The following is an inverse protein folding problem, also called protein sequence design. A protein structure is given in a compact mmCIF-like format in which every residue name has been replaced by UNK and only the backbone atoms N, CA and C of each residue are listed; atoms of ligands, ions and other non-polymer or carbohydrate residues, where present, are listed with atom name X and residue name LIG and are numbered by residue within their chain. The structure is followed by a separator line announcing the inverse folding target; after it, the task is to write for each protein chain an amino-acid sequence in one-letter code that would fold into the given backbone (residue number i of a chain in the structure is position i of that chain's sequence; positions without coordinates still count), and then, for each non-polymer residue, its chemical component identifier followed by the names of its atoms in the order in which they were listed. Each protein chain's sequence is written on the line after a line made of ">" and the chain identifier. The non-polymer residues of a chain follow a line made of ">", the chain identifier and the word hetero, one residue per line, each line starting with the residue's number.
data_IF_610661721941
#
_entry.id   IF_610661721941
#
_cell.length_a   1.000
_cell.length_b   1.000
_cell.length_c   1.000
_cell.angle_alpha   90.00
_cell.angle_beta   90.00
_cell.angle_gamma   90.00
#
_symmetry.space_group_name_H-M   'P 1'
#
loop_
_entity.id
_entity.type
_entity.pdbx_description
1 polymer ?
#
# COMPACT_ATOMS: atom_id res chain seq x y z
N UNK A 1 -30.79 48.75 -31.13
CA UNK A 1 -30.14 48.95 -29.91
C UNK A 1 -28.75 48.27 -29.85
N UNK A 2 -28.29 48.58 -28.89
CA UNK A 2 -26.92 47.74 -28.82
C UNK A 2 -27.58 46.32 -27.98
N UNK A 3 -27.01 45.09 -27.80
CA UNK A 3 -27.74 44.07 -26.81
C UNK A 3 -26.48 43.33 -25.99
N UNK A 4 -26.33 43.57 -24.97
CA UNK A 4 -25.44 43.16 -24.00
C UNK A 4 -25.94 41.62 -23.19
N UNK A 5 -25.71 40.42 -23.49
CA UNK A 5 -25.59 39.22 -22.91
C UNK A 5 -24.73 38.18 -22.35
N UNK A 6 -24.65 37.40 -21.17
CA UNK A 6 -23.71 36.46 -20.76
C UNK A 6 -23.24 35.77 -22.44
N UNK A 7 -22.29 35.22 -22.21
CA UNK A 7 -22.02 33.93 -23.75
C UNK A 7 -22.73 33.02 -23.64
N UNK A 8 -23.20 32.60 -22.20
CA UNK A 8 -23.84 31.26 -21.80
C UNK A 8 -24.55 31.61 -20.98
N UNK A 9 -25.35 30.83 -20.54
CA UNK A 9 -26.63 30.62 -19.66
C UNK A 9 -25.80 30.08 -18.51
N UNK A 10 -25.16 28.84 -18.57
CA UNK A 10 -24.63 28.47 -17.31
C UNK A 10 -23.15 27.81 -17.53
N UNK A 11 -22.59 27.55 -16.43
CA UNK A 11 -21.22 27.15 -16.33
C UNK A 11 -21.17 26.59 -15.19
N UNK A 12 -20.20 25.29 -14.88
CA UNK A 12 -19.47 24.23 -13.84
C UNK A 12 -18.17 24.60 -13.88
N UNK A 13 -17.70 24.79 -12.41
CA UNK A 13 -16.47 25.12 -12.05
C UNK A 13 -16.24 24.26 -10.77
N UNK A 14 -14.84 23.71 -11.46
CA UNK A 14 -14.34 23.17 -9.66
C UNK A 14 -13.99 24.12 -8.74
N UNK A 15 -14.02 23.74 -7.24
CA UNK A 15 -13.61 24.85 -6.26
C UNK A 15 -12.50 25.50 -6.35
N UNK A 16 -11.13 24.34 -6.78
CA UNK A 16 -10.07 24.66 -6.83
C UNK A 16 -9.75 25.43 -8.22
N UNK A 17 -10.49 26.10 -8.88
CA UNK A 17 -10.15 26.54 -10.28
C UNK A 17 -9.65 28.28 -9.83
N UNK A 18 -9.84 28.86 -8.26
CA UNK A 18 -9.24 29.55 -8.04
C UNK A 18 -9.98 31.27 -8.57
N UNK A 19 -9.43 31.62 -10.43
CA UNK A 19 -10.31 32.57 -10.69
C UNK A 19 -10.57 31.89 -12.27
N UNK A 20 -11.45 32.52 -12.75
CA UNK A 20 -11.96 32.21 -13.95
C UNK A 20 -12.70 33.31 -14.79
N UNK A 21 -12.70 33.41 -16.24
CA UNK A 21 -12.91 34.52 -17.08
C UNK A 21 -14.56 34.32 -17.25
N UNK A 22 -16.06 35.14 -17.20
CA UNK A 22 -17.22 34.83 -17.84
C UNK A 22 -16.66 35.93 -18.93
N UNK A 23 -17.13 35.32 -19.93
CA UNK A 23 -17.15 36.40 -20.86
C UNK A 23 -18.85 37.15 -21.25
N UNK A 24 -18.82 38.24 -21.52
CA UNK A 24 -20.37 38.99 -21.90
C UNK A 24 -19.74 39.56 -23.37
N UNK A 25 -20.73 39.33 -24.50
CA UNK A 25 -21.49 40.02 -25.63
C UNK A 25 -21.82 40.44 -25.85
N UNK A 26 -21.64 41.73 -26.90
CA UNK A 26 -22.42 42.78 -27.34
C UNK A 26 -22.30 42.59 -29.00
N UNK A 27 -23.31 42.94 -29.38
CA UNK A 27 -23.79 42.67 -30.43
C UNK A 27 -25.29 43.83 -30.56
N UNK A 28 -25.21 43.69 -32.22
CA UNK A 28 -26.61 45.10 -32.61
C UNK A 28 -25.88 46.15 -32.91
N UNK A 29 -26.23 47.05 -32.21
CA UNK A 29 -25.70 48.35 -32.73
C UNK A 29 -24.13 48.30 -31.74
N UNK A 30 -22.85 48.62 -32.74
CA UNK A 30 -21.81 48.50 -31.99
C UNK A 30 -21.16 50.39 -31.78
N UNK A 31 -21.53 51.08 -32.50
CA UNK A 31 -21.37 52.34 -32.24
C UNK A 31 -21.04 53.07 -31.37
N UNK A 32 -22.07 53.40 -30.12
CA UNK A 32 -22.40 53.79 -28.69
C UNK A 32 -21.10 53.42 -27.93
N UNK A 33 -20.59 53.85 -26.78
CA UNK A 33 -20.16 53.33 -25.57
C UNK A 33 -21.67 52.62 -24.61
N UNK A 34 -21.21 51.56 -23.86
CA UNK A 34 -22.34 51.05 -23.46
C UNK A 34 -21.77 50.42 -22.06
N UNK A 35 -22.28 51.05 -20.81
CA UNK A 35 -22.12 50.30 -19.79
C UNK A 35 -22.96 49.62 -19.23
N UNK A 36 -22.61 48.60 -18.56
CA UNK A 36 -23.23 47.41 -18.08
C UNK A 36 -22.98 47.18 -16.32
N UNK A 37 -24.16 46.84 -15.28
CA UNK A 37 -23.71 46.65 -14.16
C UNK A 37 -23.49 44.98 -14.14
N UNK A 38 -22.22 44.05 -13.55
CA UNK A 38 -22.40 43.05 -13.79
C UNK A 38 -22.32 43.09 -11.91
N UNK A 39 -23.39 42.14 -11.06
CA UNK A 39 -23.62 41.68 -9.94
C UNK A 39 -23.57 40.32 -9.76
N UNK A 40 -22.95 39.91 -8.80
CA UNK A 40 -23.39 38.62 -7.91
C UNK A 40 -24.65 38.48 -7.21
N UNK A 41 -25.70 37.40 -7.13
CA UNK A 41 -26.86 37.13 -6.32
C UNK A 41 -26.66 35.50 -6.08
N UNK A 42 -26.81 35.36 -4.60
CA UNK A 42 -26.67 34.72 -3.99
C UNK A 42 -27.63 33.00 -4.51
N UNK A 43 -27.23 32.18 -4.31
CA UNK A 43 -28.04 30.78 -4.78
C UNK A 43 -27.93 30.02 -3.43
N UNK A 44 -27.38 28.91 -3.25
CA UNK A 44 -27.49 27.55 -2.65
C UNK A 44 -25.81 27.84 -2.29
N UNK A 45 -24.93 28.64 -2.61
CA UNK A 45 -23.58 29.13 -2.67
C UNK A 45 -23.63 29.97 -1.56
N UNK A 46 -23.11 30.67 -0.95
CA UNK A 46 -22.51 31.82 -0.11
C UNK A 46 -21.48 32.67 -0.72
N UNK A 47 -21.64 34.17 -0.64
CA UNK A 47 -20.93 35.12 -0.13
C UNK A 47 -19.67 35.00 0.62
N UNK A 48 -18.50 34.47 -0.04
CA UNK A 48 -17.40 34.86 1.02
C UNK A 48 -16.68 33.50 1.76
N UNK A 49 -17.98 32.99 2.12
CA UNK A 49 -17.14 31.26 1.55
C UNK A 49 -17.08 30.88 0.41
N UNK A 50 -17.88 31.00 -0.76
CA UNK A 50 -18.02 29.91 -1.58
C UNK A 50 -17.24 30.59 -2.73
N UNK A 51 -17.47 31.98 -3.08
CA UNK A 51 -17.03 33.07 -4.00
C UNK A 51 -16.75 34.31 -3.73
N UNK A 52 -15.83 35.25 -4.27
CA UNK A 52 -16.02 36.89 -3.86
C UNK A 52 -16.93 37.47 -4.74
N UNK A 53 -17.70 37.90 -4.29
CA UNK A 53 -19.10 38.58 -4.25
C UNK A 53 -18.67 39.96 -5.55
N UNK A 54 -19.45 39.96 -6.85
CA UNK A 54 -18.75 40.80 -7.61
C UNK A 54 -19.82 41.68 -7.88
N UNK A 55 -19.72 43.48 -8.04
CA UNK A 55 -20.47 44.55 -8.44
C UNK A 55 -19.94 45.51 -8.88
N UNK A 56 -19.73 45.06 -10.68
CA UNK A 56 -18.72 46.06 -10.73
C UNK A 56 -19.54 46.62 -12.39
N UNK A 57 -18.95 48.09 -12.69
CA UNK A 57 -19.66 48.10 -14.22
C UNK A 57 -18.62 47.65 -14.99
N UNK A 58 -18.95 47.50 -16.08
CA UNK A 58 -18.06 46.77 -17.36
C UNK A 58 -18.95 48.11 -18.81
N UNK A 59 -17.71 48.78 -18.69
CA UNK A 59 -17.48 49.38 -20.21
C UNK A 59 -17.39 48.83 -21.32
N UNK A 60 -18.15 48.83 -22.61
CA UNK A 60 -17.97 48.50 -23.45
C UNK A 60 -17.66 49.76 -24.87
N UNK A 61 -16.18 49.82 -25.05
CA UNK A 61 -16.03 50.98 -25.70
C UNK A 61 -16.61 50.84 -27.46
N UNK A 62 -17.02 52.00 -28.24
CA UNK A 62 -17.02 51.45 -29.57
C UNK A 62 -16.14 50.75 -30.55
N UNK A 63 -17.31 49.91 -31.26
CA UNK A 63 -17.09 48.45 -31.97
C UNK A 63 -16.14 47.22 -31.05
N UNK A 64 -16.21 47.40 -29.68
CA UNK A 64 -16.05 46.61 -28.81
C UNK A 64 -17.53 44.97 -29.18
N UNK A 65 -16.68 44.41 -29.09
CA UNK A 65 -17.98 43.34 -29.22
C UNK A 65 -17.68 41.92 -27.70
N UNK A 66 -16.82 41.97 -27.25
CA UNK A 66 -16.93 41.57 -25.66
C UNK A 66 -15.83 42.06 -25.12
N UNK A 67 -16.26 41.67 -23.67
CA UNK A 67 -15.70 42.21 -22.21
C UNK A 67 -15.79 40.45 -21.87
N UNK A 68 -14.49 40.75 -20.67
CA UNK A 68 -14.39 39.55 -18.99
C UNK A 68 -14.66 39.99 -18.19
N UNK A 69 -15.20 39.56 -17.64
CA UNK A 69 -15.08 39.75 -15.24
C UNK A 69 -14.50 38.82 -15.19
N UNK A 70 -13.73 38.73 -13.79
CA UNK A 70 -13.11 37.63 -13.47
C UNK A 70 -13.81 37.45 -12.31
N UNK A 71 -14.07 36.12 -12.46
CA UNK A 71 -14.65 35.85 -11.37
C UNK A 71 -14.06 34.75 -10.05
N UNK A 72 -13.61 34.64 -9.09
CA UNK A 72 -13.13 34.15 -7.84
C UNK A 72 -13.77 33.14 -6.91
N UNK A 73 -13.63 32.04 -7.41
CA UNK A 73 -14.20 30.84 -6.43
C UNK A 73 -13.20 30.81 -5.26
N UNK A 74 -13.50 30.19 -3.79
CA UNK A 74 -12.66 30.68 -3.05
C UNK A 74 -12.68 29.40 -2.37
N UNK A 75 -11.46 28.37 -2.67
CA UNK A 75 -11.10 26.72 -2.16
C UNK A 75 -10.93 26.66 -0.95
N UNK A 76 -11.75 25.56 0.14
CA UNK A 76 -11.26 25.63 1.17
C UNK A 76 -11.00 23.64 1.08
N UNK A 77 -11.17 22.72 2.45
CA UNK A 77 -10.73 21.47 2.41
C UNK A 77 -12.17 20.99 3.19
N UNK A 78 -13.52 21.53 3.48
CA UNK A 78 -14.71 21.28 3.56
C UNK A 78 -15.42 20.48 2.55
N UNK A 79 -16.12 19.30 2.54
CA UNK A 79 -16.83 18.47 1.69
C UNK A 79 -18.14 19.35 1.93
N UNK A 80 -18.75 20.21 0.56
CA UNK A 80 -19.67 20.49 0.40
C UNK A 80 -20.65 20.08 -0.80
N UNK A 81 -22.04 19.80 -0.60
CA UNK A 81 -22.78 19.65 -1.75
C UNK A 81 -22.49 20.61 -3.22
N UNK A 82 -22.64 19.90 -4.13
CA UNK A 82 -22.76 21.43 -5.63
C UNK A 82 -23.44 22.28 -4.78
N UNK A 83 -23.13 23.16 -5.16
CA UNK A 83 -23.45 24.28 -4.74
C UNK A 83 -23.90 25.47 -6.13
N UNK A 84 -24.60 26.31 -6.38
CA UNK A 84 -24.91 27.49 -7.32
C UNK A 84 -24.45 28.92 -6.84
N UNK A 85 -24.60 29.82 -7.95
CA UNK A 85 -24.61 31.68 -7.70
C UNK A 85 -24.86 32.01 -8.79
N UNK A 86 -25.52 33.25 -8.75
CA UNK A 86 -25.88 33.75 -10.34
C UNK A 86 -24.99 35.09 -10.18
N UNK A 87 -24.83 35.38 -11.78
CA UNK A 87 -24.56 36.73 -12.58
C UNK A 87 -25.84 37.61 -13.08
N UNK A 88 -25.66 38.72 -12.62
CA UNK A 88 -27.24 39.08 -13.34
C UNK A 88 -26.59 40.57 -13.99
N UNK A 89 -26.71 40.77 -14.70
CA UNK A 89 -26.48 42.14 -15.96
C UNK A 89 -27.70 43.01 -15.51
N UNK A 90 -27.33 44.36 -15.22
CA UNK A 90 -28.61 45.54 -14.99
C UNK A 90 -27.79 46.33 -16.34
N UNK A 91 -28.32 47.00 -17.01
CA UNK A 91 -28.43 48.89 -16.97
C UNK A 91 -28.41 49.58 -16.50
N UNK A 92 -27.08 50.63 -16.25
CA UNK A 92 -27.07 51.63 -15.87
C UNK A 92 -27.67 52.56 -16.20
N UNK A 93 -28.89 53.12 -15.69
CA UNK A 93 -29.71 54.13 -15.67
C UNK A 93 -29.26 55.51 -16.02
N UNK A 94 -30.01 56.01 -16.98
CA UNK A 94 -29.43 57.33 -17.34
C UNK A 94 -28.35 57.87 -18.43
N UNK A 95 -27.83 56.53 -18.82
CA UNK A 95 -26.32 56.19 -19.82
C UNK A 95 -26.47 55.91 -20.86
N UNK A 96 -27.78 54.89 -20.45
CA UNK A 96 -27.26 53.41 -21.85
C UNK A 96 -29.20 54.03 -22.74
N UNK A 97 -29.12 55.17 -23.41
CA UNK A 97 -30.44 55.43 -24.35
C UNK A 97 -30.37 54.50 -25.47
N UNK A 98 -29.84 53.88 -25.81
CA UNK A 98 -29.73 52.68 -27.35
C UNK A 98 -29.31 51.49 -26.59
N UNK A 99 -29.13 50.79 -25.46
CA UNK A 99 -28.76 49.48 -25.09
C UNK A 99 -29.95 48.44 -24.26
N UNK A 100 -29.90 47.34 -25.12
CA UNK A 100 -30.67 46.45 -24.03
C UNK A 100 -30.42 45.58 -23.57
N UNK A 101 -30.23 44.64 -22.39
CA UNK A 101 -30.25 43.37 -22.26
C UNK A 101 -30.40 42.65 -22.79
N UNK A 102 -29.97 40.85 -23.30
CA UNK A 102 -29.96 40.19 -24.14
C UNK A 102 -30.96 39.21 -23.30
N UNK A 103 -31.46 37.60 -24.17
CA UNK A 103 -31.98 36.84 -23.12
C UNK A 103 -31.02 36.13 -22.42
N UNK A 104 -29.68 36.09 -22.24
CA UNK A 104 -28.66 35.14 -21.35
C UNK A 104 -28.04 36.84 -20.72
N UNK A 105 -28.94 36.98 -19.86
CA UNK A 105 -29.15 38.47 -18.71
C UNK A 105 -28.38 37.95 -17.51
N UNK A 106 -29.36 36.70 -17.21
CA UNK A 106 -28.60 35.87 -15.89
C UNK A 106 -27.95 34.72 -16.14
N UNK A 107 -26.73 34.47 -15.66
CA UNK A 107 -26.11 33.43 -15.67
C UNK A 107 -25.86 32.60 -14.25
N UNK A 108 -25.86 31.48 -14.49
CA UNK A 108 -25.75 30.39 -13.16
C UNK A 108 -24.24 29.65 -12.94
N UNK A 109 -23.47 29.88 -12.26
CA UNK A 109 -22.66 28.93 -12.02
C UNK A 109 -22.64 28.27 -11.04
N UNK A 110 -22.30 27.03 -10.79
CA UNK A 110 -21.95 25.73 -10.37
C UNK A 110 -20.77 25.28 -9.93
N UNK A 111 -20.78 25.60 -8.25
CA UNK A 111 -19.03 25.42 -8.09
C UNK A 111 -19.43 23.62 -7.77
N UNK A 112 -18.54 22.48 -7.96
CA UNK A 112 -18.36 21.85 -7.72
C UNK A 112 -17.42 21.40 -6.73
N UNK A 113 -17.59 20.94 -5.62
CA UNK A 113 -16.81 20.71 -4.53
C UNK A 113 -15.62 19.19 -5.35
N UNK A 114 -14.47 19.59 -5.14
CA UNK A 114 -13.36 18.42 -5.19
C UNK A 114 -12.57 17.71 -4.39
N UNK A 115 -13.48 18.43 -2.83
CA UNK A 115 -12.88 17.67 -1.77
C UNK A 115 -13.64 16.28 -1.51
N UNK A 116 -12.81 15.53 -0.80
CA UNK A 116 -13.28 13.76 -0.19
C UNK A 116 -13.10 13.92 1.15
N UNK A 117 -14.44 13.84 2.15
CA UNK A 117 -14.21 13.46 3.26
C UNK A 117 -13.73 12.11 3.62
N UNK A 118 -13.47 11.34 3.16
CA UNK A 118 -13.10 9.70 2.95
C UNK A 118 -13.42 8.63 3.76
N UNK A 119 -13.40 7.46 3.83
CA UNK A 119 -14.17 6.45 4.36
C UNK A 119 -13.73 5.76 5.58
N UNK A 120 -14.05 6.02 6.51
CA UNK A 120 -13.80 5.38 8.09
C UNK A 120 -14.27 4.18 8.78
N UNK A 121 -13.14 3.52 9.06
CA UNK A 121 -13.56 1.97 8.95
C UNK A 121 -12.21 1.86 10.23
N UNK A 122 -12.79 0.28 10.57
CA UNK A 122 -11.37 -0.68 11.38
C UNK A 122 -10.24 -1.34 10.34
N UNK A 123 -9.14 -1.14 10.59
CA UNK A 123 -7.87 -1.84 9.72
C UNK A 123 -8.30 -2.92 9.62
N UNK A 124 -9.03 -3.91 10.87
CA UNK A 124 -9.11 -5.42 10.90
C UNK A 124 -10.37 -5.25 11.55
N UNK A 125 -11.13 -6.85 11.01
CA UNK A 125 -12.74 -7.13 11.76
C UNK A 125 -12.06 -7.82 13.11
N UNK A 126 -10.90 -7.92 13.78
CA UNK A 126 -10.56 -8.78 14.93
C UNK A 126 -9.32 -8.21 15.42
N UNK A 127 -9.17 -8.49 16.65
CA UNK A 127 -7.81 -7.99 17.05
C UNK A 127 -7.97 -8.78 18.57
N UNK A 128 -6.23 -8.87 19.25
CA UNK A 128 -6.49 -9.90 20.42
C UNK A 128 -5.35 -9.16 21.30
N UNK A 129 -5.68 -9.08 22.50
CA UNK A 129 -5.72 -8.23 23.70
C UNK A 129 -5.49 -9.09 25.11
N UNK A 130 -4.26 -8.88 25.07
CA UNK A 130 -4.05 -9.47 26.78
C UNK A 130 -4.89 -8.84 27.93
N UNK A 131 -5.06 -10.13 28.76
CA UNK A 131 -6.07 -9.30 30.15
C UNK A 131 -4.86 -8.10 30.84
N UNK A 132 -3.78 -8.72 30.84
CA UNK A 132 -3.33 -7.82 31.77
C UNK A 132 -2.24 -6.40 30.79
N UNK A 133 -3.11 -6.14 29.77
CA UNK A 133 -2.21 -5.20 28.65
C UNK A 133 -3.07 -3.56 29.76
N UNK A 134 -3.77 -3.68 30.24
CA UNK A 134 -4.62 -2.72 31.13
C UNK A 134 -5.43 -1.58 30.24
N UNK A 135 -5.38 -1.61 28.44
CA UNK A 135 -5.59 -0.91 27.71
C UNK A 135 -5.61 -1.54 26.49
N UNK A 136 -6.78 -1.64 25.61
CA UNK A 136 -6.97 -2.11 24.13
C UNK A 136 -7.12 -0.76 22.98
N UNK A 137 -5.80 -1.11 22.06
CA UNK A 137 -5.64 -0.26 21.30
C UNK A 137 -6.44 0.06 20.07
N UNK A 138 -7.29 0.21 19.56
CA UNK A 138 -8.45 0.16 18.38
C UNK A 138 -7.96 0.91 17.13
N UNK A 139 -7.01 0.21 16.47
CA UNK A 139 -6.93 1.50 15.27
C UNK A 139 -8.33 1.67 14.28
N UNK A 140 -8.48 2.98 14.22
CA UNK A 140 -9.86 3.13 13.45
C UNK A 140 -9.15 4.06 12.35
N UNK A 141 -9.02 3.90 10.92
CA UNK A 141 -8.39 4.24 9.80
C UNK A 141 -9.64 5.08 8.53
N UNK A 142 -9.06 6.11 8.30
CA UNK A 142 -9.79 7.24 6.95
C UNK A 142 -8.98 6.98 6.09
N UNK A 143 -9.47 6.46 4.77
CA UNK A 143 -8.80 5.88 3.55
C UNK A 143 -9.77 6.46 2.46
N UNK A 144 -9.57 6.56 1.09
CA UNK A 144 -9.79 7.29 0.31
C UNK A 144 -10.82 8.46 0.05
N UNK A 145 -9.64 9.56 0.90
CA UNK A 145 -10.21 10.84 1.02
C UNK A 145 -9.49 11.72 2.77
N UNK A 146 -9.22 12.53 2.57
CA UNK A 146 -8.95 13.10 4.61
C UNK A 146 -9.03 14.40 4.29
N UNK A 147 -10.31 15.00 3.87
CA UNK A 147 -10.65 16.52 4.09
C UNK A 147 -11.17 16.81 4.66
N UNK A 148 -10.97 18.07 4.94
CA UNK A 148 -11.64 18.17 5.95
C UNK A 148 -12.19 17.45 7.17
N UNK A 149 -12.19 18.25 8.49
CA UNK A 149 -13.19 17.30 9.73
C UNK A 149 -14.14 16.56 9.83
N UNK A 150 -14.06 15.21 10.67
CA UNK A 150 -14.83 14.24 9.92
C UNK A 150 -15.24 14.04 11.32
N UNK A 151 -16.33 13.66 12.10
CA UNK A 151 -16.81 13.18 13.24
C UNK A 151 -17.43 12.13 12.71
N UNK A 152 -17.61 11.12 13.85
CA UNK A 152 -18.18 9.87 14.10
C UNK A 152 -18.56 9.18 15.59
N UNK A 153 -19.51 8.51 15.40
CA UNK A 153 -19.62 7.69 16.35
C UNK A 153 -19.04 6.16 16.99
N UNK A 154 -18.91 5.48 17.84
CA UNK A 154 -18.73 4.47 18.37
C UNK A 154 -19.67 4.10 19.86
N UNK A 155 -19.36 2.64 19.93
CA UNK A 155 -20.24 2.09 21.02
C UNK A 155 -19.32 0.70 21.30
N UNK A 156 -19.46 0.31 22.37
CA UNK A 156 -19.10 -1.66 22.75
C UNK A 156 -19.93 -1.81 23.00
N UNK A 157 -20.20 -3.10 22.37
CA UNK A 157 -21.10 -4.30 22.79
C UNK A 157 -20.91 -5.14 23.42
N UNK A 158 -21.26 -5.95 24.62
CA UNK A 158 -21.08 -7.24 24.96
C UNK A 158 -21.30 -8.42 24.57
N UNK A 159 -20.64 -9.25 24.47
CA UNK A 159 -20.76 -10.51 23.95
C UNK A 159 -20.31 -11.57 25.23
N UNK A 160 -19.53 -12.51 24.96
CA UNK A 160 -18.68 -12.71 26.18
C UNK A 160 -18.64 -12.55 27.08
N UNK A 161 -17.34 -11.42 26.98
CA UNK A 161 -17.00 -10.42 27.54
C UNK A 161 -17.69 -9.05 27.93
N UNK A 162 -17.99 -8.73 29.46
CA UNK A 162 -19.30 -7.79 29.66
C UNK A 162 -18.46 -6.66 29.90
N UNK A 163 -19.00 -5.76 29.91
CA UNK A 163 -18.69 -3.99 30.99
C UNK A 163 -18.85 -4.23 32.07
N UNK A 164 -17.73 -3.40 32.53
CA UNK A 164 -17.42 -3.39 33.90
C UNK A 164 -17.21 -4.56 34.67
N UNK A 165 -16.94 -5.85 34.11
CA UNK A 165 -16.40 -7.07 34.50
C UNK A 165 -15.03 -7.03 33.70
N UNK A 166 -14.91 -7.54 32.61
CA UNK A 166 -14.19 -7.42 32.02
C UNK A 166 -13.09 -6.73 30.91
N UNK A 167 -13.75 -5.43 31.07
CA UNK A 167 -13.42 -4.58 30.02
C UNK A 167 -14.63 -3.37 30.44
N UNK A 168 -14.04 -1.37 30.32
CA UNK A 168 -14.98 -0.87 30.44
C UNK A 168 -15.54 -0.20 29.47
N UNK A 169 -16.72 -0.77 28.99
CA UNK A 169 -17.16 -0.38 28.20
C UNK A 169 -17.89 1.39 28.01
N UNK A 170 -18.31 1.63 26.54
CA UNK A 170 -18.55 2.78 26.35
C UNK A 170 -18.91 3.55 25.28
N UNK A 171 -19.58 4.69 25.26
CA UNK A 171 -19.67 5.25 23.65
C UNK A 171 -19.24 6.59 23.50
N UNK A 172 -18.87 6.91 22.47
CA UNK A 172 -18.35 8.49 22.12
C UNK A 172 -18.44 9.08 20.77
N UNK A 173 -18.17 10.01 20.97
CA UNK A 173 -17.78 10.83 19.11
C UNK A 173 -16.26 10.84 18.98
N UNK A 174 -15.56 10.61 18.27
CA UNK A 174 -14.54 10.70 18.07
C UNK A 174 -14.17 11.30 16.82
N UNK A 175 -13.29 12.13 16.37
CA UNK A 175 -13.33 13.36 15.27
C UNK A 175 -11.88 13.08 15.08
N UNK A 176 -11.84 13.05 13.33
CA UNK A 176 -10.86 13.50 12.93
C UNK A 176 -10.29 14.39 12.09
N UNK A 177 -9.15 15.10 12.41
CA UNK A 177 -9.16 16.29 11.54
C UNK A 177 -8.59 16.21 10.32
N UNK A 178 -8.61 17.60 9.56
CA UNK A 178 -8.14 17.68 7.81
C UNK A 178 -6.90 17.12 7.97
N UNK A 179 -6.66 16.04 7.02
CA UNK A 179 -4.99 15.22 6.68
C UNK A 179 -5.16 14.08 7.66
N UNK A 180 -6.04 13.93 8.61
CA UNK A 180 -5.76 13.07 9.42
C UNK A 180 -6.34 11.64 9.43
N UNK A 181 -5.18 10.41 9.29
CA UNK A 181 -5.63 9.22 8.42
C UNK A 181 -5.91 8.19 9.52
N UNK A 182 -5.53 8.07 10.64
CA UNK A 182 -5.80 7.15 11.15
C UNK A 182 -5.44 7.38 13.02
N UNK A 183 -6.55 6.63 13.44
CA UNK A 183 -6.76 7.06 14.92
C UNK A 183 -6.89 6.02 16.17
N UNK A 184 -6.14 6.27 17.63
CA UNK A 184 -6.36 5.06 18.30
C UNK A 184 -7.76 4.96 19.64
N UNK A 185 -8.69 4.55 19.44
CA UNK A 185 -9.09 4.17 20.54
C UNK A 185 -9.25 3.48 21.70
N UNK A 186 -8.50 4.02 22.83
CA UNK A 186 -8.63 2.93 23.82
C UNK A 186 -9.31 2.88 24.77
N UNK A 187 -9.88 1.52 25.15
CA UNK A 187 -10.99 0.93 25.60
C UNK A 187 -9.86 0.15 27.02
N UNK A 188 -9.98 0.45 28.65
CA UNK A 188 -9.93 -0.21 29.37
C UNK A 188 -10.36 -1.57 29.80
N UNK A 189 -9.26 -2.42 29.82
CA UNK A 189 -9.64 -3.88 29.76
C UNK A 189 -9.40 -3.81 32.08
N UNK A 190 -9.96 -4.64 32.23
CA UNK A 190 -10.13 -4.96 33.54
C UNK A 190 -9.30 -6.11 33.61
N UNK A 191 -8.05 -6.45 34.82
CA UNK A 191 -7.68 -7.40 34.62
C UNK A 191 -7.98 -8.16 35.85
N UNK A 192 -8.51 -9.58 36.47
CA UNK A 192 -9.04 -9.98 37.59
C UNK A 192 -8.08 -11.12 37.36
N UNK A 193 -8.35 -11.92 38.79
CA UNK A 193 -7.25 -13.24 39.24
C UNK A 193 -7.47 -14.58 38.77
N UNK A 194 -9.24 -14.81 38.51
CA UNK A 194 -9.82 -16.23 38.02
C UNK A 194 -9.53 -16.14 36.67
N UNK A 195 -9.15 -17.44 36.53
CA UNK A 195 -8.77 -18.10 35.04
C UNK A 195 -9.87 -18.51 34.11
N UNK A 196 -10.19 -17.30 33.59
CA UNK A 196 -10.92 -17.32 32.62
C UNK A 196 -10.72 -17.84 31.14
N UNK A 197 -11.49 -18.13 30.31
CA UNK A 197 -11.43 -18.65 28.74
C UNK A 197 -11.16 -17.56 28.12
N UNK A 198 -10.98 -17.77 26.82
CA UNK A 198 -11.05 -16.73 25.67
C UNK A 198 -12.47 -16.00 25.98
N UNK A 199 -12.43 -14.55 26.23
CA UNK A 199 -13.83 -13.82 25.85
C UNK A 199 -13.40 -12.75 25.03
N UNK A 200 -14.52 -12.54 24.37
CA UNK A 200 -14.49 -11.23 23.25
C UNK A 200 -15.63 -10.33 23.47
N UNK A 201 -15.59 -8.93 23.07
CA UNK A 201 -16.45 -8.03 22.91
C UNK A 201 -17.15 -7.53 21.76
N UNK A 202 -17.80 -6.38 21.28
CA UNK A 202 -17.39 -5.50 19.70
C UNK A 202 -17.39 -4.26 20.08
N UNK A 203 -16.75 -3.92 19.07
CA UNK A 203 -16.66 -2.08 18.73
C UNK A 203 -17.11 -1.80 17.21
N UNK A 204 -18.35 -1.10 17.12
CA UNK A 204 -19.45 -0.42 16.10
C UNK A 204 -18.92 1.19 16.04
N UNK A 205 -18.30 1.68 14.71
CA UNK A 205 -19.04 2.66 14.02
C UNK A 205 -20.09 3.07 13.51
N UNK A 206 -20.75 4.28 13.63
CA UNK A 206 -21.73 4.66 13.10
C UNK A 206 -21.69 6.21 12.92
N UNK A 207 -22.97 6.68 12.32
CA UNK A 207 -23.06 8.02 12.25
C UNK A 207 -21.96 8.90 11.91
N UNK A 208 -21.31 8.46 10.61
CA UNK A 208 -20.52 10.05 10.32
C UNK A 208 -20.66 10.78 10.05
N UNK A 209 -20.06 12.09 9.67
CA UNK A 209 -20.62 13.78 9.64
C UNK A 209 -20.06 14.05 8.31
N UNK A 210 -20.25 15.03 8.07
CA UNK A 210 -19.47 16.25 6.81
C UNK A 210 -19.28 15.54 5.58
N UNK A 211 -20.27 14.34 5.52
CA UNK A 211 -19.89 13.76 3.81
C UNK A 211 -18.97 12.55 3.84
N UNK A 212 -18.69 12.00 5.24
CA UNK A 212 -17.70 10.96 5.20
C UNK A 212 -18.95 9.73 5.32
N UNK A 213 -18.40 8.60 4.95
CA UNK A 213 -18.44 7.61 5.02
C UNK A 213 -18.08 6.17 5.57
N UNK A 214 -18.75 5.49 6.82
CA UNK A 214 -18.50 4.32 7.38
C UNK A 214 -18.40 2.98 6.21
N UNK A 215 -17.24 2.62 6.15
CA UNK A 215 -16.59 1.15 5.22
C UNK A 215 -17.18 0.08 5.74
N UNK A 216 -16.82 -0.83 4.92
CA UNK A 216 -17.30 -2.27 5.26
C UNK A 216 -17.24 -2.83 6.42
N UNK A 217 -15.80 -2.30 7.00
CA UNK A 217 -15.48 -3.19 8.53
C UNK A 217 -15.75 -1.91 9.84
N UNK A 218 -16.92 -2.34 10.03
CA UNK A 218 -17.84 -1.29 10.46
C UNK A 218 -17.81 -1.65 12.19
N UNK A 219 -17.20 -2.95 11.93
CA UNK A 219 -17.29 -4.06 13.53
C UNK A 219 -16.10 -4.70 13.44
N UNK A 220 -15.68 -4.19 14.81
CA UNK A 220 -14.43 -5.59 14.93
C UNK A 220 -14.52 -5.95 16.70
N UNK A 221 -14.37 -7.45 16.41
CA UNK A 221 -14.27 -8.03 17.74
C UNK A 221 -12.51 -7.80 18.55
N UNK A 222 -13.02 -7.57 19.55
CA UNK A 222 -11.95 -7.71 20.39
C UNK A 222 -11.78 -9.11 21.39
N UNK A 223 -10.96 -10.31 21.06
CA UNK A 223 -10.79 -11.19 22.09
C UNK A 223 -9.89 -10.88 23.30
N UNK A 224 -9.92 -10.81 24.01
CA UNK A 224 -9.58 -11.17 25.52
C UNK A 224 -9.25 -12.01 26.24
N UNK A 225 -7.39 -12.48 25.84
CA UNK A 225 -7.18 -13.62 25.69
C UNK A 225 -6.69 -13.49 27.50
N UNK A 226 -6.35 -14.93 28.03
CA UNK A 226 -6.03 -14.93 29.61
C UNK A 226 -4.13 -15.14 28.97
N UNK A 227 -3.49 -14.35 29.91
CA UNK A 227 -2.21 -14.02 29.65
C UNK A 227 -1.19 -15.99 29.42
N UNK A 228 -1.88 -16.81 29.96
CA UNK A 228 -0.79 -18.33 29.88
C UNK A 228 -1.44 -18.64 28.80
N UNK A 229 -2.60 -18.17 27.86
CA UNK A 229 -2.96 -19.11 26.78
C UNK A 229 -2.88 -18.13 25.49
N UNK A 230 -2.68 -16.59 26.06
CA UNK A 230 -2.20 -16.01 24.35
C UNK A 230 -1.30 -16.06 23.37
N UNK A 231 -0.50 -17.16 23.45
CA UNK A 231 0.47 -17.53 22.63
C UNK A 231 0.24 -18.32 22.18
N UNK A 232 -1.07 -19.39 22.79
CA UNK A 232 -1.33 -20.42 21.53
C UNK A 232 -2.56 -19.98 20.68
N UNK A 233 -2.73 -18.65 21.22
CA UNK A 233 -3.91 -18.40 20.69
C UNK A 233 -4.15 -17.17 19.66
N UNK A 234 -2.56 -16.91 19.46
CA UNK A 234 -2.04 -16.05 18.65
C UNK A 234 -1.73 -17.13 17.89
N UNK A 235 -1.34 -17.91 18.01
CA UNK A 235 -0.62 -19.05 16.68
C UNK A 235 -1.87 -19.21 16.13
N UNK A 236 -2.94 -19.59 16.50
CA UNK A 236 -4.38 -20.56 15.94
C UNK A 236 -4.72 -19.07 15.51
N UNK A 237 -4.93 -18.17 15.71
CA UNK A 237 -5.04 -16.57 15.07
C UNK A 237 -4.56 -16.08 13.72
N UNK A 238 -3.11 -16.51 13.82
CA UNK A 238 -2.09 -16.29 13.13
C UNK A 238 -2.43 -17.56 12.02
N UNK A 239 -2.80 -18.46 12.26
CA UNK A 239 -3.23 -19.92 11.12
C UNK A 239 -4.42 -19.91 10.49
N UNK A 240 -5.31 -19.16 11.21
CA UNK A 240 -6.71 -19.08 10.65
C UNK A 240 -6.74 -17.39 9.59
N UNK A 241 -5.12 -16.56 10.22
CA UNK A 241 -6.00 -15.13 9.16
C UNK A 241 -5.02 -15.43 8.01
N UNK A 242 -4.19 -16.22 7.80
CA UNK A 242 -2.99 -16.02 7.15
C UNK A 242 -2.86 -16.83 5.85
N UNK A 243 -3.90 -16.35 5.01
CA UNK A 243 -3.16 -16.73 3.38
C UNK A 243 -1.79 -15.95 2.60
N UNK A 244 -1.32 -15.97 3.55
CA UNK A 244 0.78 -15.44 3.27
C UNK A 244 1.29 -15.40 4.51
N UNK A 245 1.21 -16.42 5.44
CA UNK A 245 2.61 -17.27 6.30
C UNK A 245 3.72 -17.22 5.74
N UNK A 246 3.91 -17.55 4.92
CA UNK A 246 4.81 -18.42 3.79
C UNK A 246 6.45 -16.95 3.77
N UNK A 247 5.25 -16.08 3.15
CA UNK A 247 6.60 -14.64 3.51
C UNK A 247 7.02 -13.99 4.77
N UNK A 248 6.56 -14.33 5.68
CA UNK A 248 6.72 -13.86 6.92
C UNK A 248 7.57 -14.93 7.82
N UNK A 249 7.68 -16.53 7.55
CA UNK A 249 8.28 -17.66 8.12
C UNK A 249 9.67 -17.85 7.80
N UNK A 250 10.18 -16.98 6.37
CA UNK A 250 11.33 -17.17 6.27
C UNK A 250 12.40 -17.39 7.32
N UNK A 251 12.39 -16.74 8.50
CA UNK A 251 13.51 -16.00 9.18
C UNK A 251 13.51 -16.89 10.45
N UNK A 252 12.73 -17.48 11.05
CA UNK A 252 13.08 -18.28 12.50
C UNK A 252 12.70 -19.66 12.57
N UNK A 253 14.20 -20.59 12.21
CA UNK A 253 14.34 -22.25 12.09
C UNK A 253 15.40 -22.07 13.18
N UNK A 254 15.04 -22.78 14.55
CA UNK A 254 16.07 -23.04 14.88
C UNK A 254 16.70 -24.74 14.30
N UNK A 255 17.86 -25.14 14.55
CA UNK A 255 18.11 -26.38 14.59
C UNK A 255 17.75 -27.56 14.00
N UNK A 256 17.00 -27.88 15.25
CA UNK A 256 15.55 -28.70 15.44
C UNK A 256 14.71 -28.42 14.55
N UNK A 257 14.35 -26.82 14.53
CA UNK A 257 13.02 -26.74 13.33
C UNK A 257 13.49 -27.23 12.02
N UNK A 258 14.65 -26.84 11.54
CA UNK A 258 15.59 -27.53 10.06
C UNK A 258 15.33 -28.60 9.65
N UNK A 259 16.10 -29.52 10.86
CA UNK A 259 15.97 -30.86 10.77
C UNK A 259 14.31 -31.52 10.89
N UNK A 260 13.47 -30.84 11.77
CA UNK A 260 12.56 -32.03 11.76
C UNK A 260 11.47 -31.40 10.35
N UNK A 261 11.76 -30.29 9.95
CA UNK A 261 11.51 -29.38 8.12
C UNK A 261 11.88 -30.95 6.95
N UNK A 262 13.38 -31.15 6.91
CA UNK A 262 14.02 -31.90 6.39
C UNK A 262 13.46 -33.38 6.23
N UNK A 263 13.31 -33.61 7.63
CA UNK A 263 12.37 -35.07 7.72
C UNK A 263 10.74 -35.12 7.19
N UNK A 264 10.31 -34.30 7.26
CA UNK A 264 8.75 -34.25 6.76
C UNK A 264 8.79 -33.82 5.28
N UNK A 265 7.37 -34.44 4.90
CA UNK A 265 7.27 -34.40 3.40
C UNK A 265 6.18 -33.04 3.34
N UNK A 266 6.23 -32.58 2.55
CA UNK A 266 5.75 -31.47 2.20
C UNK A 266 6.06 -30.29 3.50
N UNK A 267 6.50 -29.95 4.11
CA UNK A 267 7.20 -29.58 5.42
C UNK A 267 6.57 -29.67 6.64
N UNK A 268 5.49 -30.82 6.19
CA UNK A 268 4.43 -31.22 7.92
C UNK A 268 3.37 -31.08 7.34
N UNK A 269 2.77 -31.01 6.03
CA UNK A 269 1.17 -30.76 6.09
C UNK A 269 1.15 -31.89 5.25
N UNK A 270 0.91 -32.82 5.86
CA UNK A 270 0.49 -34.67 5.21
C UNK A 270 -0.89 -34.63 4.73
N UNK A 271 -1.88 -33.65 5.12
CA UNK A 271 -2.88 -33.86 4.52
C UNK A 271 -3.53 -33.45 3.34
N UNK A 272 -2.67 -32.19 2.76
CA UNK A 272 -2.23 -31.52 1.29
C UNK A 272 -1.02 -32.23 0.46
N UNK A 273 -0.60 -33.49 1.03
CA UNK A 273 0.88 -33.52 0.24
C UNK A 273 0.56 -34.35 -0.89
N UNK A 274 0.77 -34.56 -1.94
CA UNK A 274 0.41 -35.41 -3.63
C UNK A 274 1.75 -35.62 -3.20
N UNK A 275 1.19 -37.08 -4.34
CA UNK A 275 2.23 -38.17 -5.07
C UNK A 275 3.29 -37.77 -5.27
N UNK A 276 3.47 -36.68 -6.36
CA UNK A 276 5.06 -36.07 -6.69
C UNK A 276 6.01 -35.23 -5.11
N UNK A 277 4.99 -34.70 -5.01
CA UNK A 277 5.66 -34.12 -3.31
C UNK A 277 6.56 -35.79 -2.34
N UNK A 278 6.09 -36.48 -2.26
CA UNK A 278 6.38 -37.94 -2.00
C UNK A 278 7.46 -38.57 -2.57
N UNK A 279 7.56 -38.44 -3.77
CA UNK A 279 8.87 -38.62 -5.28
C UNK A 279 10.04 -37.95 -4.90
N UNK A 280 9.46 -36.63 -4.78
CA UNK A 280 10.54 -35.36 -5.08
C UNK A 280 11.18 -35.59 -3.39
N UNK A 281 10.17 -35.49 -2.29
CA UNK A 281 11.23 -35.79 -1.27
C UNK A 281 11.93 -37.29 -0.95
N UNK A 282 11.87 -38.20 -1.90
CA UNK A 282 12.50 -39.17 -1.64
C UNK A 282 13.97 -38.85 -2.32
N UNK A 283 13.98 -38.31 -3.54
CA UNK A 283 15.11 -37.81 -4.18
C UNK A 283 15.91 -36.75 -3.49
N UNK A 284 15.27 -35.70 -3.13
CA UNK A 284 15.82 -34.61 -2.61
C UNK A 284 16.48 -35.20 -0.83
N UNK A 285 15.95 -35.95 -0.02
CA UNK A 285 15.91 -35.91 1.27
C UNK A 285 17.48 -35.87 1.83
N UNK A 286 18.32 -36.55 0.83
CA UNK A 286 19.73 -36.62 1.30
C UNK A 286 20.31 -35.16 1.35
N UNK A 287 19.89 -34.27 0.42
CA UNK A 287 20.49 -32.91 0.39
C UNK A 287 19.20 -32.18 1.48
N UNK A 288 18.20 -32.33 1.60
CA UNK A 288 17.48 -31.75 2.54
C UNK A 288 18.18 -31.63 3.98
N UNK A 289 18.68 -33.14 4.48
CA UNK A 289 19.14 -33.56 5.58
C UNK A 289 20.48 -32.79 5.80
N UNK A 290 21.07 -33.21 4.61
CA UNK A 290 22.58 -32.05 4.47
C UNK A 290 22.36 -30.78 4.77
N UNK A 291 21.82 -30.09 3.87
CA UNK A 291 21.72 -28.33 4.18
C UNK A 291 20.85 -28.28 5.58
N UNK A 292 19.98 -29.09 6.46
CA UNK A 292 19.61 -28.89 7.73
C UNK A 292 20.49 -28.70 8.50
N UNK A 293 21.99 -29.45 8.37
CA UNK A 293 22.77 -29.10 8.87
C UNK A 293 23.62 -27.96 8.90
N UNK A 294 23.36 -26.88 7.92
CA UNK A 294 24.11 -25.52 8.25
C UNK A 294 23.48 -24.76 9.40
N UNK A 295 24.34 -23.94 10.09
CA UNK A 295 23.85 -23.20 10.89
C UNK A 295 22.72 -21.82 10.69
N UNK A 296 21.70 -21.89 11.47
CA UNK A 296 20.50 -20.83 11.09
C UNK A 296 21.15 -19.35 10.97
N UNK A 297 20.51 -19.13 9.72
CA UNK A 297 20.85 -17.50 9.39
C UNK A 297 20.70 -16.61 10.56
N UNK A 298 19.59 -16.73 11.86
CA UNK A 298 19.79 -15.86 12.78
C UNK A 298 20.91 -15.67 13.48
N UNK A 299 22.11 -16.61 13.63
CA UNK A 299 23.22 -16.75 14.49
C UNK A 299 24.16 -16.13 13.75
N UNK A 300 25.03 -14.93 14.48
CA UNK A 300 25.61 -13.90 13.99
C UNK A 300 25.06 -13.45 12.77
N UNK A 301 23.66 -12.45 12.52
CA UNK A 301 23.34 -11.97 11.74
C UNK A 301 23.25 -12.74 10.21
N UNK A 302 23.33 -13.69 9.97
CA UNK A 302 23.72 -14.68 9.42
C UNK A 302 25.17 -14.79 8.32
N UNK A 303 25.93 -14.02 8.89
CA UNK A 303 27.32 -14.32 8.55
C UNK A 303 27.76 -15.90 8.96
N UNK A 304 27.59 -16.74 9.82
CA UNK A 304 27.72 -17.89 10.37
C UNK A 304 27.50 -18.96 9.40
N UNK A 305 25.84 -18.73 8.61
CA UNK A 305 25.34 -19.31 7.56
C UNK A 305 25.88 -19.08 6.92
N UNK A 306 26.24 -18.19 6.07
CA UNK A 306 27.27 -17.67 4.70
C UNK A 306 28.22 -17.96 4.69
N UNK A 307 29.27 -18.16 5.73
CA UNK A 307 30.67 -19.03 5.66
C UNK A 307 30.42 -20.51 5.51
N UNK A 308 29.79 -20.93 6.67
CA UNK A 308 29.23 -22.33 6.53
C UNK A 308 28.90 -22.74 5.53
N UNK A 309 28.04 -22.88 5.06
CA UNK A 309 27.19 -22.60 3.30
C UNK A 309 28.47 -22.56 2.07
N UNK A 310 29.26 -22.16 2.34
CA UNK A 310 29.63 -21.64 0.94
C UNK A 310 31.30 -22.57 1.84
N UNK A 311 31.93 -23.01 2.64
CA UNK A 311 32.94 -24.00 2.85
C UNK A 311 31.71 -25.80 2.45
N UNK A 312 30.77 -25.95 2.55
CA UNK A 312 30.00 -27.25 2.13
C UNK A 312 29.63 -27.11 1.25
N UNK A 313 29.84 -25.96 0.12
CA UNK A 313 29.54 -26.06 -1.35
C UNK A 313 30.83 -26.14 -2.22
N UNK A 314 31.71 -25.51 -1.69
CA UNK A 314 33.54 -26.15 -1.45
C UNK A 314 33.70 -27.46 -1.40
N UNK A 315 33.69 -28.02 -0.36
CA UNK A 315 33.67 -29.25 -0.01
C UNK A 315 32.97 -30.46 -1.10
N UNK A 316 31.56 -30.06 -1.65
CA UNK A 316 31.06 -31.10 -2.11
C UNK A 316 31.23 -30.62 -3.82
N UNK A 317 31.75 -29.97 -4.17
CA UNK A 317 32.17 -29.38 -5.69
C UNK A 317 33.25 -30.18 -5.53
N UNK A 318 34.25 -30.38 -4.57
CA UNK A 318 35.64 -30.72 -4.75
C UNK A 318 34.81 -32.66 -4.61
N UNK A 319 34.12 -32.94 -3.86
CA UNK A 319 33.49 -34.89 -3.87
C UNK A 319 33.37 -34.86 -5.56
N UNK A 320 32.39 -34.21 -6.03
CA UNK A 320 31.57 -34.22 -7.03
C UNK A 320 32.52 -33.87 -8.04
N UNK A 321 33.85 -33.28 -7.92
CA UNK A 321 34.79 -33.67 -9.30
C UNK A 321 35.64 -34.80 -9.21
N UNK A 322 36.14 -35.04 -7.94
CA UNK A 322 36.86 -36.08 -7.76
C UNK A 322 35.76 -37.12 -8.53
N UNK A 323 34.74 -37.33 -7.99
CA UNK A 323 34.00 -38.83 -8.85
C UNK A 323 33.62 -38.73 -10.22
N UNK A 324 33.58 -37.66 -10.53
CA UNK A 324 33.15 -36.78 -12.10
C UNK A 324 34.79 -37.60 -13.02
N UNK A 325 35.96 -37.20 -12.50
CA UNK A 325 37.41 -37.52 -13.03
C UNK A 325 37.53 -39.28 -12.82
N UNK A 326 36.86 -39.68 -11.49
CA UNK A 326 36.91 -41.22 -11.44
C UNK A 326 36.49 -41.92 -13.04
N UNK A 327 35.06 -41.41 -12.85
CA UNK A 327 33.95 -42.04 -13.58
C UNK A 327 34.30 -41.35 -15.49
N UNK A 328 34.82 -40.16 -15.15
CA UNK A 328 36.07 -39.80 -17.00
C UNK A 328 36.72 -40.86 -16.81
N UNK A 329 37.93 -41.12 -16.44
CA UNK A 329 38.60 -42.13 -16.72
C UNK A 329 38.20 -43.56 -16.97
N UNK A 330 37.14 -43.59 -16.10
CA UNK A 330 36.57 -45.24 -16.29
C UNK A 330 35.39 -45.54 -18.16
N UNK A 331 35.30 -43.96 -18.54
CA UNK A 331 34.63 -44.29 -19.16
C UNK A 331 35.28 -44.07 -20.35
N UNK A 332 36.34 -43.55 -20.59
CA UNK A 332 36.90 -42.74 -21.37
C UNK A 332 37.01 -41.32 -21.93
N UNK A 333 36.05 -40.64 -20.85
CA UNK A 333 35.81 -39.49 -21.09
C UNK A 333 36.74 -38.59 -21.04
N UNK A 334 37.10 -37.28 -21.81
CA UNK A 334 38.11 -36.57 -21.62
C UNK A 334 37.43 -35.56 -20.49
N UNK A 335 38.53 -35.25 -19.81
CA UNK A 335 38.49 -34.22 -18.38
C UNK A 335 37.56 -32.96 -18.55
N UNK A 336 37.50 -32.55 -19.99
CA UNK A 336 36.85 -31.05 -20.11
C UNK A 336 35.55 -31.61 -20.33
N UNK A 337 34.81 -32.68 -21.11
CA UNK A 337 33.87 -33.51 -21.32
C UNK A 337 32.80 -33.53 -19.90
N UNK A 338 33.47 -34.38 -19.00
CA UNK A 338 32.79 -34.66 -17.90
C UNK A 338 33.10 -33.79 -17.00
N UNK A 339 33.99 -32.56 -16.96
CA UNK A 339 33.84 -31.75 -16.13
C UNK A 339 32.20 -30.70 -16.67
N UNK A 340 32.23 -30.48 -17.75
CA UNK A 340 30.94 -29.50 -18.26
C UNK A 340 29.50 -30.48 -17.91
N UNK A 341 29.59 -31.92 -18.05
CA UNK A 341 28.08 -33.07 -18.47
C UNK A 341 28.03 -33.41 -17.12
N UNK A 342 28.84 -33.73 -16.34
CA UNK A 342 28.17 -34.23 -14.72
C UNK A 342 28.71 -33.17 -13.86
N UNK A 343 29.49 -32.79 -13.66
CA UNK A 343 29.75 -31.04 -12.49
C UNK A 343 28.83 -30.69 -12.33
N UNK A 344 28.65 -29.89 -13.93
CA UNK A 344 28.27 -28.50 -14.44
C UNK A 344 26.70 -28.72 -14.03
N UNK A 345 26.38 -29.80 -14.25
CA UNK A 345 24.84 -30.35 -14.50
C UNK A 345 24.39 -30.32 -12.72
N UNK A 346 25.60 -31.16 -11.90
CA UNK A 346 25.25 -31.39 -10.38
C UNK A 346 25.09 -29.97 -9.86
N UNK A 347 25.71 -29.23 -10.15
CA UNK A 347 25.74 -27.47 -9.52
C UNK A 347 24.56 -26.69 -10.15
N UNK A 348 24.33 -27.13 -11.37
CA UNK A 348 23.50 -25.87 -11.72
C UNK A 348 21.96 -26.20 -11.56
N UNK A 349 21.30 -27.81 -11.62
CA UNK A 349 20.50 -28.14 -11.49
C UNK A 349 19.55 -27.65 -10.10
N UNK A 350 20.46 -28.15 -8.94
CA UNK A 350 20.08 -27.45 -7.10
C UNK A 350 19.97 -26.16 -7.57
N UNK A 351 20.95 -25.34 -8.15
CA UNK A 351 20.34 -23.79 -8.36
C UNK A 351 19.10 -23.32 -9.07
N UNK A 352 18.80 -24.16 -10.13
CA UNK A 352 17.54 -23.98 -11.15
C UNK A 352 16.79 -24.33 -10.19
N UNK A 353 16.22 -25.46 -9.43
CA UNK A 353 15.46 -25.34 -8.35
C UNK A 353 15.16 -24.58 -6.84
N UNK A 354 16.45 -23.89 -6.60
CA UNK A 354 16.46 -22.80 -5.73
C UNK A 354 15.76 -21.59 -5.81
N UNK A 355 16.66 -21.31 -7.36
CA UNK A 355 15.95 -19.89 -8.12
C UNK A 355 14.48 -20.13 -8.38
N UNK A 356 13.95 -21.23 -8.78
CA UNK A 356 12.18 -21.27 -9.00
C UNK A 356 11.48 -21.38 -7.75
N UNK A 357 12.08 -21.67 -6.37
CA UNK A 357 11.34 -21.94 -5.03
C UNK A 357 11.38 -20.45 -4.85
N UNK A 358 12.36 -19.41 -4.93
CA UNK A 358 12.82 -18.45 -4.20
C UNK A 358 11.45 -16.85 -5.39
N UNK A 359 11.66 -17.48 -6.12
CA UNK A 359 10.51 -16.97 -7.59
C UNK A 359 9.02 -16.91 -6.86
N UNK A 360 8.58 -18.30 -6.65
CA UNK A 360 7.69 -18.78 -6.15
C UNK A 360 7.06 -18.22 -4.76
N UNK A 361 8.25 -17.76 -4.19
CA UNK A 361 7.58 -16.91 -2.58
C UNK A 361 7.66 -15.66 -2.50
N UNK A 362 7.97 -15.18 -3.45
CA UNK A 362 8.50 -13.27 -3.82
C UNK A 362 6.62 -12.88 -4.41
N UNK A 363 6.73 -11.16 -3.49
CA UNK A 363 5.67 -11.32 -4.10
C UNK A 363 6.12 -10.03 -5.13
N UNK A 364 7.16 -9.39 -5.15
CA UNK A 364 7.83 -8.53 -6.11
C UNK A 364 9.18 -9.19 -6.76
N UNK A 365 8.81 -8.71 -8.49
CA UNK A 365 9.80 -9.58 -9.08
C UNK A 365 11.96 -9.19 -8.77
N UNK A 366 12.01 -7.78 -7.92
CA UNK A 366 13.23 -7.37 -8.14
C UNK A 366 13.92 -8.17 -6.59
N UNK A 367 13.78 -8.97 -5.93
CA UNK A 367 13.80 -10.09 -4.26
C UNK A 367 13.95 -11.27 -5.68
N UNK A 368 13.34 -11.45 -6.35
CA UNK A 368 13.44 -12.62 -7.41
C UNK A 368 14.90 -12.37 -8.04
N UNK A 369 14.97 -11.32 -8.85
CA UNK A 369 16.32 -10.54 -9.64
C UNK A 369 17.62 -10.86 -8.57
N UNK A 370 17.45 -10.15 -7.55
CA UNK A 370 18.50 -10.30 -6.79
C UNK A 370 18.97 -11.82 -6.29
N UNK A 371 18.20 -12.92 -6.28
CA UNK A 371 18.46 -13.90 -6.12
C UNK A 371 18.97 -15.02 -7.16
N UNK A 372 18.39 -14.65 -8.01
CA UNK A 372 18.87 -14.98 -9.86
C UNK A 372 20.46 -14.94 -10.21
N UNK A 373 20.26 -13.18 -10.09
CA UNK A 373 21.42 -12.57 -10.15
C UNK A 373 22.69 -13.20 -9.26
N UNK A 374 22.70 -13.11 -8.12
CA UNK A 374 23.60 -13.82 -7.04
C UNK A 374 23.68 -14.74 -7.63
N UNK A 375 22.97 -16.00 -7.35
CA UNK A 375 23.38 -17.56 -7.60
C UNK A 375 23.98 -17.74 -9.03
N UNK A 376 23.93 -16.64 -10.33
CA UNK A 376 24.97 -17.01 -11.43
C UNK A 376 25.81 -15.95 -11.13
N UNK A 377 26.23 -15.30 -10.61
CA UNK A 377 27.20 -14.28 -10.06
C UNK A 377 28.11 -15.35 -9.60
N UNK A 378 28.12 -16.04 -8.68
CA UNK A 378 28.84 -16.94 -7.67
C UNK A 378 29.40 -18.11 -8.69
N UNK A 379 28.26 -18.73 -9.38
CA UNK A 379 28.34 -19.80 -10.46
C UNK A 379 29.38 -19.59 -11.00
N UNK A 380 29.57 -18.25 -12.12
CA UNK A 380 30.16 -17.36 -13.27
C UNK A 380 31.59 -17.21 -12.53
N UNK A 381 31.43 -16.39 -11.37
CA UNK A 381 32.42 -15.40 -10.39
C UNK A 381 33.29 -16.47 -9.33
N UNK A 382 33.02 -17.35 -8.85
CA UNK A 382 33.45 -17.89 -8.23
C UNK A 382 34.06 -19.17 -8.50
N UNK A 383 33.09 -19.93 -9.45
CA UNK A 383 33.08 -21.65 -10.45
C UNK A 383 33.51 -21.67 -11.48
N UNK A 384 33.83 -20.26 -12.14
CA UNK A 384 35.02 -20.53 -13.13
C UNK A 384 36.06 -19.06 -13.35
N UNK A 385 35.84 -17.91 -13.09
CA UNK A 385 36.36 -16.75 -12.61
C UNK A 385 37.85 -16.79 -11.60
N UNK A 386 37.53 -17.20 -10.49
CA UNK A 386 38.48 -17.38 -9.57
C UNK A 386 39.78 -18.55 -9.43
N UNK A 387 38.96 -19.30 -10.30
CA UNK A 387 40.05 -20.52 -10.36
C UNK A 387 40.99 -20.48 -11.55
N UNK A 388 39.99 -19.61 -12.89
CA UNK A 388 41.10 -19.05 -13.85
C UNK A 388 42.16 -18.65 -13.44
N UNK A 389 41.81 -17.21 -12.87
CA UNK A 389 42.79 -16.40 -12.13
C UNK A 389 43.84 -16.58 -11.08
N UNK A 390 43.49 -17.77 -10.69
CA UNK A 390 44.54 -18.39 -9.83
C UNK A 390 45.12 -19.03 -10.39
N UNK A 391 44.51 -19.66 -11.61
CA UNK A 391 45.86 -20.81 -12.30
C UNK A 391 46.80 -19.56 -13.26
N UNK A 392 46.12 -18.45 -13.88
CA UNK A 392 46.86 -17.55 -14.78
C UNK A 392 47.73 -16.93 -13.74
N UNK A 393 47.85 -16.76 -12.47
CA UNK A 393 48.82 -15.79 -10.87
C UNK A 393 49.50 -17.13 -11.04
N UNK A 394 49.26 -18.53 -10.65
CA UNK A 394 50.19 -19.46 -10.43
C UNK A 394 50.96 -19.65 -11.66
N UNK A 395 50.46 -19.65 -12.69
CA UNK A 395 51.14 -19.68 -14.34
C UNK A 395 51.97 -18.56 -14.80
N UNK A 396 51.44 -17.30 -14.18
CA UNK A 396 52.78 -16.20 -14.31
C UNK A 396 54.18 -16.36 -13.24
N UNK A 397 53.94 -17.02 -11.79
CA UNK A 397 54.48 -16.51 -10.69
C UNK A 397 55.35 -18.24 -11.62
N UNK A 398 55.05 -19.10 -12.21
CA UNK A 398 55.88 -19.93 -12.61
C UNK A 398 56.94 -19.91 -13.74
N UNK A 399 56.12 -18.82 -14.47
CA UNK A 399 56.68 -18.18 -15.82
C UNK A 399 57.56 -17.44 -15.40
N UNK A 400 57.93 -16.69 -14.35
CA UNK A 400 59.12 -15.69 -13.39
C UNK A 400 60.50 -16.66 -12.91
N UNK A 401 60.06 -17.97 -13.08
CA UNK A 401 61.14 -18.94 -12.50
C UNK A 401 61.92 -19.76 -13.56
N UNK A 402 61.34 -19.74 -14.93
CA UNK A 402 61.94 -20.44 -16.11
C UNK A 402 62.19 -19.25 -16.99
N UNK A 403 62.54 -17.92 -16.82
CA UNK A 403 63.68 -17.20 -17.53
C UNK A 403 65.15 -16.42 -16.46
N UNK A 404 65.58 -17.66 -15.77
CA UNK A 404 66.91 -17.38 -15.98
C UNK A 404 68.10 -18.28 -16.26
#
# INVERSE_FOLDING_TARGET
>A
NAVVEFHAATVAVKEKIGKFAVTIWRHGNLEPQVRVRVKTIDGTARRGEDYVPINEIITFEPQQREKQVIVEIVNDNKWEPNEEFFLRLSLVHGENQNAVLGHLSIMEITILDDDNPGIIAFEKRGMLVKESAGFVRVPIIRYKGSDGEVSFKYKTIDRSALSGRDYVGGSGTITFKNMETRLLLEIPIINDFDPEKDEHFEVELFDPTNGARIGNINRMAVTIANDDDFNTVMDRLMVMTNTNIDALRVHTKTWGEQIKTAMSVNGGDLENATCCDYVLHYFSFFWKVLFALLPPPQIFRGWLCFFSSLAAIGFMTAIIGDIATIFGCLVGLNDTITAITLVAMGTSLPDTFASRSAVRGCKDADSCVGNITGSNSVNVFLGLGLPWFMAAVYHFSKVSVFGM
#
